data_IF_075794847533
#
_entry.id   IF_075794847533
#
_cell.length_a   1.000
_cell.length_b   1.000
_cell.length_c   1.000
_cell.angle_alpha   90.00
_cell.angle_beta   90.00
_cell.angle_gamma   90.00
#
_symmetry.space_group_name_H-M   'P 1'
#
loop_
_entity.id
_entity.type
_entity.pdbx_description
1 polymer ?
#
# COMPACT_ATOMS: atom_id res chain seq x y z
N UNK A 1 -3.88 -3.58 15.70
CA UNK A 1 -4.63 -2.98 15.02
C UNK A 1 -4.27 -2.85 13.69
N UNK A 2 -2.99 -3.27 12.74
CA UNK A 2 -2.62 -4.04 12.48
C UNK A 2 -1.24 -5.35 12.24
N UNK A 3 -1.09 -5.61 11.49
CA UNK A 3 -0.36 -7.20 11.47
C UNK A 3 0.88 -7.28 12.48
N UNK A 4 1.37 -5.93 12.31
CA UNK A 4 3.28 -6.14 13.00
C UNK A 4 3.04 -5.38 13.93
N UNK A 5 2.18 -4.31 14.22
CA UNK A 5 1.76 -3.26 15.51
C UNK A 5 0.71 -3.42 16.75
N UNK A 6 0.97 -3.53 17.38
CA UNK A 6 0.27 -3.48 18.58
C UNK A 6 0.09 -1.99 19.58
N UNK A 7 -1.21 -1.52 19.91
CA UNK A 7 -1.03 -0.71 20.83
C UNK A 7 -2.34 -0.96 21.65
N UNK A 8 -2.15 0.13 23.19
CA UNK A 8 -3.29 0.22 23.48
C UNK A 8 -4.80 0.56 22.68
N UNK A 9 -6.20 0.15 23.84
CA UNK A 9 -7.06 0.80 22.96
C UNK A 9 -7.11 2.73 22.97
N UNK A 10 -7.42 3.41 21.85
CA UNK A 10 -6.78 4.71 21.76
C UNK A 10 -5.72 4.88 21.40
N UNK A 11 -4.45 4.65 21.38
CA UNK A 11 -3.72 4.64 20.81
C UNK A 11 -2.99 4.20 19.63
N UNK A 12 -3.79 3.60 18.73
CA UNK A 12 -3.57 3.71 17.58
C UNK A 12 -2.01 4.81 16.74
N UNK A 13 -1.01 4.20 16.28
CA UNK A 13 -0.30 5.22 15.46
C UNK A 13 -1.25 5.87 14.35
N UNK A 14 -0.59 6.93 14.62
CA UNK A 14 -1.73 8.19 13.29
C UNK A 14 -0.72 7.86 11.96
N UNK A 15 0.29 8.17 12.33
CA UNK A 15 1.66 8.11 10.90
C UNK A 15 1.25 6.31 10.40
N UNK A 16 1.20 5.22 10.58
CA UNK A 16 1.31 4.35 10.73
C UNK A 16 -0.01 3.98 10.12
N UNK A 17 -1.26 4.51 10.35
CA UNK A 17 -2.55 3.67 10.00
C UNK A 17 -2.67 4.89 8.63
N UNK A 18 -1.65 5.81 8.63
CA UNK A 18 -1.81 6.89 7.01
C UNK A 18 -1.55 5.73 6.01
N UNK A 19 0.15 5.53 6.21
CA UNK A 19 0.35 4.34 5.39
C UNK A 19 -0.33 3.54 5.12
N UNK A 20 -1.33 2.27 5.79
CA UNK A 20 -2.63 1.16 5.93
C UNK A 20 -3.63 2.31 4.36
N UNK A 21 -3.86 3.35 5.43
CA UNK A 21 -5.11 3.85 3.84
C UNK A 21 -4.35 4.59 2.58
N UNK A 22 -3.06 4.67 2.42
CA UNK A 22 -2.72 5.04 1.56
C UNK A 22 -2.90 6.19 1.08
N UNK A 23 -2.97 7.10 2.24
CA UNK A 23 -2.80 8.36 2.29
C UNK A 23 -1.17 9.06 1.43
N UNK A 24 -1.45 10.49 1.16
CA UNK A 24 -0.68 11.29 0.23
C UNK A 24 1.11 11.21 1.56
N UNK A 25 2.06 11.22 0.96
CA UNK A 25 2.79 11.98 1.99
C UNK A 25 4.20 12.16 1.32
N UNK A 26 4.92 13.10 1.73
CA UNK A 26 6.55 13.38 1.35
C UNK A 26 7.44 13.37 2.05
N UNK A 27 8.21 12.56 1.47
CA UNK A 27 9.59 11.99 1.97
C UNK A 27 10.96 13.14 2.34
N UNK A 28 11.49 13.36 3.39
CA UNK A 28 12.80 14.24 3.42
C UNK A 28 13.76 13.30 3.48
N UNK A 29 14.89 13.64 3.16
CA UNK A 29 16.31 13.21 3.37
C UNK A 29 16.96 11.93 2.23
N UNK A 30 17.95 11.56 2.13
CA UNK A 30 18.37 10.25 1.48
C UNK A 30 17.80 9.12 1.78
N UNK A 31 17.41 8.69 0.60
CA UNK A 31 16.52 7.66 0.57
C UNK A 31 15.03 7.05 0.56
N UNK A 32 14.51 8.79 0.81
CA UNK A 32 13.06 8.99 1.05
C UNK A 32 11.95 8.69 0.83
N UNK A 33 10.91 8.13 0.81
CA UNK A 33 9.92 7.75 -0.30
C UNK A 33 8.94 8.83 -0.02
N UNK A 34 8.25 9.36 -1.30
CA UNK A 34 7.05 9.95 -0.95
C UNK A 34 6.00 9.42 -1.94
N UNK A 35 5.19 9.53 -1.66
CA UNK A 35 3.64 9.01 -2.37
C UNK A 35 2.28 10.13 -2.51
N UNK A 36 1.73 9.53 -3.51
CA UNK A 36 0.44 11.04 -4.04
C UNK A 36 -0.43 10.26 -4.75
N UNK A 37 -0.52 9.33 -4.34
CA UNK A 37 -1.88 8.31 -4.74
C UNK A 37 -1.71 7.68 -6.38
N UNK A 38 -0.84 8.58 -7.67
CA UNK A 38 -0.80 8.44 -8.57
C UNK A 38 0.65 7.81 -8.94
N UNK A 39 1.63 8.30 -8.13
CA UNK A 39 2.97 8.37 -8.55
C UNK A 39 3.62 7.93 -7.26
N UNK A 40 4.46 7.03 -7.65
CA UNK A 40 5.76 7.02 -5.97
C UNK A 40 7.34 7.80 -6.33
N UNK A 41 7.76 8.11 -6.10
CA UNK A 41 9.26 8.95 -6.03
C UNK A 41 10.52 8.57 -4.68
N UNK A 42 11.14 8.87 -4.86
CA UNK A 42 12.43 8.55 -3.57
C UNK A 42 13.82 9.21 -4.19
N UNK A 43 13.96 9.74 -3.13
CA UNK A 43 15.61 10.69 -3.10
C UNK A 43 16.83 8.95 -3.40
N UNK A 44 18.03 9.99 -3.86
CA UNK A 44 18.77 9.23 -3.89
C UNK A 44 19.52 8.64 -2.84
N UNK A 45 19.83 7.45 -2.30
CA UNK A 45 20.51 6.71 -1.47
C UNK A 45 21.42 7.56 -0.78
N UNK A 46 22.30 7.53 -1.44
CA UNK A 46 23.53 8.63 -0.66
C UNK A 46 23.30 10.12 -0.09
N UNK A 47 23.80 10.42 0.66
CA UNK A 47 23.88 11.88 0.79
C UNK A 47 24.16 12.65 0.26
N UNK A 48 25.59 12.31 -0.30
CA UNK A 48 26.10 13.54 -0.96
C UNK A 48 25.12 13.47 -2.56
N UNK A 49 24.69 12.01 -3.07
CA UNK A 49 23.44 12.27 -4.31
C UNK A 49 22.59 13.23 -3.80
N UNK A 50 21.82 12.76 -2.54
CA UNK A 50 20.81 13.88 -2.38
C UNK A 50 20.74 15.12 -1.98
N UNK A 51 22.03 15.78 -1.23
CA UNK A 51 22.50 16.92 -1.25
C UNK A 51 23.01 18.00 -2.50
N UNK A 52 23.15 16.75 -3.82
CA UNK A 52 23.85 17.24 -5.05
C UNK A 52 22.49 17.84 -5.57
N UNK A 53 21.32 16.74 -5.66
CA UNK A 53 20.29 16.81 -6.46
C UNK A 53 19.20 18.40 -5.90
N UNK A 54 19.30 18.33 -4.84
CA UNK A 54 18.60 19.43 -4.20
C UNK A 54 19.12 20.78 -4.52
N UNK A 55 20.91 20.84 -4.43
CA UNK A 55 21.51 22.63 -4.75
C UNK A 55 21.47 22.33 -6.32
N UNK A 56 21.06 21.29 -6.95
CA UNK A 56 20.82 21.39 -8.46
C UNK A 56 19.37 21.39 -8.96
N UNK A 57 18.69 21.59 -8.15
CA UNK A 57 17.29 21.30 -8.57
C UNK A 57 17.08 20.12 -9.15
N UNK A 58 17.61 18.92 -9.32
CA UNK A 58 17.33 17.98 -9.72
C UNK A 58 15.86 17.19 -8.70
N UNK A 59 15.05 16.62 -9.78
CA UNK A 59 13.60 16.40 -9.00
C UNK A 59 13.99 14.94 -8.56
N UNK A 60 13.46 13.95 -7.47
CA UNK A 60 13.75 12.66 -7.27
C UNK A 60 12.97 11.81 -8.33
N UNK A 61 13.64 10.61 -8.29
CA UNK A 61 13.14 9.46 -9.34
C UNK A 61 11.68 9.23 -8.97
N UNK A 62 11.04 9.44 -9.97
CA UNK A 62 9.41 9.30 -10.37
C UNK A 62 8.72 7.87 -10.92
N UNK A 63 7.94 7.17 -10.31
CA UNK A 63 7.54 6.08 -11.39
C UNK A 63 5.98 6.72 -11.41
N UNK A 64 5.17 6.23 -11.99
CA UNK A 64 3.94 6.26 -12.34
C UNK A 64 3.11 5.03 -12.15
N UNK A 65 2.19 5.08 -11.11
CA UNK A 65 1.23 3.77 -10.63
C UNK A 65 0.36 3.36 -11.99
N UNK A 66 0.33 2.41 -12.44
CA UNK A 66 -1.18 1.96 -13.23
C UNK A 66 -2.38 1.30 -12.36
N UNK A 67 -3.00 1.51 -12.96
CA UNK A 67 -4.64 0.88 -12.50
C UNK A 67 -4.33 -0.38 -11.76
N UNK A 68 -3.48 -0.86 -12.36
CA UNK A 68 -3.18 -2.68 -12.01
C UNK A 68 -2.43 -2.59 -10.27
N UNK A 69 -1.37 -1.54 -10.35
CA UNK A 69 -0.17 -1.32 -9.33
C UNK A 69 -1.48 -0.94 -7.77
N UNK A 70 -2.14 0.03 -8.52
CA UNK A 70 -3.22 0.44 -7.39
C UNK A 70 -4.33 -0.28 -6.46
N UNK A 71 -4.30 -1.41 -7.20
CA UNK A 71 -5.01 -2.59 -7.09
C UNK A 71 -4.57 -3.37 -6.18
N UNK A 72 -3.32 -3.87 -6.62
CA UNK A 72 -2.45 -4.76 -6.20
C UNK A 72 -1.98 -4.13 -4.45
N UNK A 73 -1.89 -2.85 -4.55
CA UNK A 73 -1.31 -2.04 -3.31
C UNK A 73 -2.73 -1.86 -2.32
N UNK A 74 -3.81 -1.61 -3.13
CA UNK A 74 -4.88 -1.55 -2.27
C UNK A 74 -5.24 -3.32 -1.65
N UNK A 75 -5.26 -3.84 -2.40
CA UNK A 75 -5.02 -5.70 -1.62
C UNK A 75 -4.32 -5.67 -0.58
N UNK A 76 -2.91 -5.15 -0.86
CA UNK A 76 -2.03 -5.81 -0.14
C UNK A 76 -1.76 -4.99 1.73
N UNK A 77 -2.25 -3.66 1.36
CA UNK A 77 -2.49 -2.64 2.39
C UNK A 77 -3.60 -3.12 3.35
N UNK A 78 -4.70 -3.24 2.54
CA UNK A 78 -5.73 -3.86 3.69
C UNK A 78 -5.94 -5.20 3.77
N UNK A 79 -4.85 -6.16 3.73
CA UNK A 79 -4.82 -7.18 4.31
C UNK A 79 -3.85 -7.32 5.79
N UNK A 80 -3.48 -6.40 5.46
CA UNK A 80 -2.18 -5.76 7.28
C UNK A 80 -3.25 -5.22 8.35
N UNK A 81 -4.40 -5.04 7.57
CA UNK A 81 -5.40 -4.01 8.61
C UNK A 81 -6.56 -5.03 9.45
N UNK A 82 -6.70 -4.49 10.33
CA UNK A 82 -7.79 -5.33 11.15
C UNK A 82 -9.43 -5.13 10.26
N UNK A 83 -9.17 -4.07 9.56
CA UNK A 83 -10.67 -4.05 8.75
C UNK A 83 -10.82 -4.47 7.67
N UNK A 84 -9.47 -5.13 7.23
CA UNK A 84 -9.60 -5.81 5.75
C UNK A 84 -9.73 -5.19 4.31
N UNK A 85 -9.96 -6.13 3.44
CA UNK A 85 -10.63 -5.68 2.42
C UNK A 85 -12.03 -5.06 2.32
N UNK A 86 -12.29 -4.11 1.55
CA UNK A 86 -13.89 -3.50 1.84
C UNK A 86 -14.05 -3.55 -0.22
N UNK A 87 -15.12 -4.93 -0.06
CA UNK A 87 -15.17 -5.02 -1.51
C UNK A 87 -16.37 -3.81 -2.04
N UNK A 88 -16.85 -2.91 -1.73
CA UNK A 88 -17.46 -1.47 -2.09
C UNK A 88 -16.32 -0.71 -2.57
N UNK A 89 -15.58 -0.68 -1.82
CA UNK A 89 -14.26 -0.35 -2.90
C UNK A 89 -14.06 -0.43 -3.55
N UNK A 90 -13.36 -1.41 -3.61
CA UNK A 90 -13.47 -2.06 -5.06
C UNK A 90 -14.47 -1.89 -6.20
N UNK A 91 -15.48 -2.13 -5.96
CA UNK A 91 -16.49 -1.87 -7.13
C UNK A 91 -16.68 -0.32 -7.31
N UNK A 92 -16.11 0.37 -6.18
CA UNK A 92 -16.06 2.21 -6.63
C UNK A 92 -15.01 2.62 -7.81
N UNK A 93 -13.56 1.85 -7.07
CA UNK A 93 -12.48 2.52 -7.54
C UNK A 93 -11.82 1.93 -8.69
N UNK A 94 -11.97 0.39 -8.62
CA UNK A 94 -11.15 -0.71 -9.68
C UNK A 94 -12.72 -1.71 -10.09
N UNK A 95 -14.00 -1.03 -10.85
CA UNK A 95 -14.92 -1.73 -11.25
C UNK A 95 -13.93 -2.67 -12.17
N UNK A 96 -13.07 -2.59 -13.31
CA UNK A 96 -12.54 -3.67 -13.59
C UNK A 96 -12.17 -4.77 -13.50
N UNK A 97 -11.03 -4.94 -11.95
CA UNK A 97 -11.00 -5.82 -11.26
C UNK A 97 -12.16 -6.94 -10.20
N UNK A 98 -12.93 -6.45 -10.36
CA UNK A 98 -13.83 -6.55 -9.48
C UNK A 98 -14.51 -8.38 -9.79
N UNK A 99 -14.50 -8.29 -11.26
CA UNK A 99 -15.18 -9.60 -11.56
C UNK A 99 -13.60 -10.69 -11.16
N UNK A 100 -12.24 -10.21 -11.16
CA UNK A 100 -10.83 -11.12 -10.90
C UNK A 100 -11.23 -11.17 -9.22
N UNK A 101 -11.60 -10.21 -8.77
CA UNK A 101 -11.30 -10.40 -7.00
C UNK A 101 -12.51 -11.56 -6.43
N UNK A 102 -14.06 -11.21 -7.16
CA UNK A 102 -14.88 -11.88 -6.88
C UNK A 102 -14.52 -13.75 -6.78
N UNK A 103 -14.01 -13.75 -7.94
CA UNK A 103 -13.57 -14.85 -8.46
C UNK A 103 -12.50 -15.50 -7.37
N UNK A 104 -10.95 -15.19 -7.19
CA UNK A 104 -10.18 -15.50 -6.63
C UNK A 104 -10.64 -15.64 -4.87
N UNK A 105 -11.67 -14.71 -4.57
CA UNK A 105 -11.81 -14.81 -3.25
C UNK A 105 -12.41 -16.01 -2.98
N UNK A 106 -13.37 -16.40 -4.03
CA UNK A 106 -14.32 -17.80 -4.12
C UNK A 106 -13.37 -18.61 -3.90
N UNK A 107 -11.90 -19.00 -4.60
CA UNK A 107 -11.23 -19.92 -4.77
C UNK A 107 -10.42 -20.09 -3.29
N UNK A 108 -10.13 -18.98 -2.74
CA UNK A 108 -9.26 -18.60 -1.63
C UNK A 108 -10.02 -18.79 -0.48
N UNK A 109 -11.21 -19.30 -0.57
CA UNK A 109 -12.37 -18.75 0.69
C UNK A 109 -11.67 -19.94 1.67
N UNK A 110 -11.50 -20.52 1.99
CA UNK A 110 -10.70 -21.83 2.99
C UNK A 110 -9.50 -20.74 3.59
N UNK A 111 -8.60 -20.12 2.76
CA UNK A 111 -7.13 -19.44 3.44
C UNK A 111 -8.20 -18.45 4.50
N UNK A 112 -9.07 -17.54 4.20
CA UNK A 112 -9.81 -16.31 4.91
C UNK A 112 -10.39 -16.94 6.77
N UNK A 113 -10.38 -18.54 6.45
CA UNK A 113 -10.75 -18.87 8.26
C UNK A 113 -9.62 -18.40 8.79
N UNK A 114 -8.02 -18.21 8.81
CA UNK A 114 -7.20 -17.74 9.30
C UNK A 114 -6.64 -16.32 8.70
N UNK A 115 -6.96 -15.93 8.43
CA UNK A 115 -6.41 -14.16 7.49
C UNK A 115 -5.18 -13.34 8.00
N UNK A 116 -4.90 -13.58 9.57
CA UNK A 116 -3.56 -12.82 9.90
C UNK A 116 -2.58 -13.68 9.66
N UNK A 117 -2.82 -15.38 9.35
CA UNK A 117 -1.37 -15.89 9.57
C UNK A 117 -1.51 -16.27 7.87
N UNK A 118 -2.31 -16.01 7.26
CA UNK A 118 -2.43 -16.21 5.25
C UNK A 118 -2.01 -15.27 4.66
N UNK A 119 -2.54 -14.10 5.00
CA UNK A 119 -2.35 -12.45 4.65
C UNK A 119 -1.77 -12.79 3.18
N UNK A 120 -0.02 -12.88 3.67
CA UNK A 120 0.66 -12.81 1.85
C UNK A 120 -0.32 -13.88 1.28
N UNK A 121 -0.29 -15.07 1.33
CA UNK A 121 -0.78 -16.05 0.29
C UNK A 121 -2.58 -15.39 -0.08
N UNK A 122 -2.72 -14.71 0.38
CA UNK A 122 -3.88 -14.71 0.62
C UNK A 122 -3.98 -13.37 -0.85
N UNK A 123 -3.04 -12.61 -0.45
CA UNK A 123 -3.10 -10.96 -1.21
C UNK A 123 -2.05 -11.35 -2.44
N UNK A 124 -0.94 -12.76 -2.78
CA UNK A 124 -1.11 -13.18 -3.54
C UNK A 124 -1.92 -14.09 -4.80
N UNK A 125 -2.85 -14.77 -3.86
CA UNK A 125 -4.46 -14.98 -5.08
C UNK A 125 -5.11 -14.18 -5.24
N UNK A 126 -5.24 -12.89 -4.64
CA UNK A 126 -6.46 -11.69 -5.27
C UNK A 126 -5.66 -10.92 -6.38
N UNK A 127 -4.01 -10.57 -6.40
CA UNK A 127 -3.61 -9.78 -6.81
C UNK A 127 -3.74 -10.11 -8.74
N UNK A 128 -3.50 -8.79 -9.32
CA UNK A 128 -3.08 -9.46 -10.51
C UNK A 128 -2.12 -9.48 -11.05
#
# INVERSE_FOLDING_TARGET
YEISNYCKPGFKSKHNSAYWKAEEYIGLGAAAHSFNISSRSWNPENIEGYISNINNNIPPFTEILSEEDKYNEYIMLSLRTKEGIDEKYIENNFPQYLPHFKRQKEKAKDLFKNPWLLNDRIALELMI
#
